data_IF_402383524227
#
_entry.id   IF_402383524227
#
_cell.length_a   1.000
_cell.length_b   1.000
_cell.length_c   1.000
_cell.angle_alpha   90.00
_cell.angle_beta   90.00
_cell.angle_gamma   90.00
#
_symmetry.space_group_name_H-M   'P 1'
#
loop_
_entity.id
_entity.type
_entity.pdbx_description
1 polymer ?
#
# COMPACT_ATOMS: atom_id res chain seq x y z
N UNK A 1 -4.28 4.32 -7.50
CA UNK A 1 -2.53 5.22 -6.70
C UNK A 1 -1.77 5.74 -7.51
N UNK A 2 -1.94 6.29 -8.81
CA UNK A 2 -1.07 6.49 -9.70
C UNK A 2 -0.54 8.20 -9.29
N UNK A 3 -1.46 9.03 -8.63
CA UNK A 3 -2.14 10.18 -8.21
C UNK A 3 -0.91 10.80 -7.27
N UNK A 4 -0.90 9.99 -6.36
CA UNK A 4 -0.65 10.13 -5.08
C UNK A 4 1.26 9.91 -4.85
N UNK A 5 1.26 8.56 -5.31
CA UNK A 5 2.77 8.59 -5.86
C UNK A 5 3.62 9.31 -6.45
N UNK A 6 2.63 9.84 -7.66
CA UNK A 6 3.40 10.98 -8.40
C UNK A 6 4.05 12.24 -7.46
N UNK A 7 2.85 12.95 -6.57
CA UNK A 7 3.19 13.62 -5.87
C UNK A 7 4.13 13.50 -4.78
N UNK A 8 4.03 12.18 -4.36
CA UNK A 8 5.15 12.10 -3.12
C UNK A 8 6.78 11.69 -3.56
N UNK A 9 6.88 11.82 -5.11
CA UNK A 9 8.20 11.77 -5.49
C UNK A 9 8.53 13.06 -6.25
N UNK A 10 8.05 14.09 -6.44
CA UNK A 10 8.03 15.89 -7.18
C UNK A 10 8.95 16.00 -5.89
N UNK A 11 10.50 16.54 -6.52
CA UNK A 11 11.45 17.41 -5.81
C UNK A 11 11.02 18.34 -5.52
N UNK A 12 9.77 19.50 -6.15
CA UNK A 12 9.60 20.60 -5.46
C UNK A 12 8.78 20.64 -4.31
N UNK A 13 7.62 19.51 -4.04
CA UNK A 13 7.10 19.17 -3.07
C UNK A 13 7.33 18.60 -2.08
N UNK A 14 8.36 17.74 -2.25
CA UNK A 14 9.45 17.63 -0.82
C UNK A 14 10.14 18.68 -0.56
N UNK A 15 10.13 19.48 -1.26
CA UNK A 15 11.05 20.68 -0.34
C UNK A 15 10.32 21.73 -0.04
N UNK A 16 8.93 21.80 -0.54
CA UNK A 16 7.80 22.57 0.76
C UNK A 16 7.82 21.94 1.68
N UNK A 17 7.06 20.33 2.10
CA UNK A 17 7.12 19.92 3.18
C UNK A 17 8.72 19.50 3.81
N UNK A 18 9.66 19.53 3.21
CA UNK A 18 11.25 19.63 4.58
C UNK A 18 11.27 21.18 4.59
N UNK A 19 10.68 21.90 4.40
CA UNK A 19 10.74 23.63 4.42
C UNK A 19 9.75 23.98 5.90
N UNK A 20 8.57 22.79 5.68
CA UNK A 20 7.36 22.98 6.63
C UNK A 20 8.02 22.17 8.23
N UNK A 21 8.88 21.01 7.95
CA UNK A 21 9.03 20.59 8.56
C UNK A 21 10.55 20.71 9.59
N UNK A 22 11.30 21.53 9.21
CA UNK A 22 12.87 22.25 9.35
C UNK A 22 13.25 20.86 9.06
N UNK A 23 13.11 19.99 7.77
CA UNK A 23 14.08 19.05 7.63
C UNK A 23 14.79 18.98 5.73
N UNK A 24 16.00 18.97 5.51
CA UNK A 24 16.18 18.43 4.33
C UNK A 24 15.14 18.07 3.38
N UNK A 25 15.44 17.80 1.80
CA UNK A 25 14.44 17.78 1.14
C UNK A 25 14.76 16.04 0.69
N UNK A 26 16.44 15.61 1.34
CA UNK A 26 16.39 14.48 1.31
C UNK A 26 16.20 13.70 2.18
N UNK A 27 15.75 14.12 3.28
CA UNK A 27 15.41 13.42 4.57
C UNK A 27 13.75 12.96 4.25
N UNK A 28 13.23 14.20 3.60
CA UNK A 28 11.66 13.85 3.23
C UNK A 28 11.51 12.70 2.07
N UNK A 29 12.57 12.82 1.20
CA UNK A 29 12.67 12.00 0.14
C UNK A 29 13.05 10.37 0.88
N UNK A 30 13.85 10.44 1.55
CA UNK A 30 14.07 8.79 2.21
C UNK A 30 13.07 8.78 3.42
N UNK A 31 12.26 8.93 3.83
CA UNK A 31 11.99 8.91 4.47
C UNK A 31 9.92 8.06 3.85
N UNK A 32 9.79 9.37 2.42
CA UNK A 32 8.56 8.73 1.82
C UNK A 32 9.19 7.36 1.25
N UNK A 33 10.57 6.94 0.53
CA UNK A 33 10.95 5.74 -0.09
C UNK A 33 10.60 4.75 1.30
N UNK A 34 11.32 4.81 2.16
CA UNK A 34 10.91 3.72 3.39
C UNK A 34 9.01 3.65 3.81
N UNK A 35 8.84 4.22 3.42
CA UNK A 35 6.96 4.39 3.68
C UNK A 35 6.28 3.41 2.23
N UNK A 36 6.70 3.65 1.06
CA UNK A 36 6.53 3.14 0.31
C UNK A 36 7.11 1.48 0.28
N UNK A 37 8.39 1.14 0.51
CA UNK A 37 8.95 0.41 0.77
C UNK A 37 8.20 -0.90 1.51
N UNK A 38 7.89 -0.08 2.65
CA UNK A 38 6.81 -0.78 3.64
C UNK A 38 5.33 -1.36 3.38
N UNK A 39 4.76 -0.45 2.85
CA UNK A 39 3.23 -0.97 1.83
C UNK A 39 3.74 -1.78 0.93
N UNK A 40 4.85 -1.76 0.23
CA UNK A 40 4.86 -2.63 -0.91
C UNK A 40 5.14 -4.03 -0.45
N UNK A 41 5.84 -4.41 0.85
CA UNK A 41 6.33 -5.42 1.92
C UNK A 41 4.82 -5.54 2.39
N UNK A 42 3.88 -5.42 2.56
CA UNK A 42 2.76 -5.56 3.63
C UNK A 42 1.51 -6.17 1.69
N UNK A 43 1.84 -5.30 1.51
CA UNK A 43 1.01 -4.94 0.02
C UNK A 43 0.74 -7.02 -0.49
N UNK A 44 1.92 -7.66 -0.06
CA UNK A 44 1.61 -9.01 -0.48
C UNK A 44 0.95 -9.77 0.67
N UNK A 45 0.68 -9.35 1.58
CA UNK A 45 -0.65 -10.03 2.23
C UNK A 45 -1.66 -9.41 2.13
N UNK A 46 -1.73 -8.52 1.58
CA UNK A 46 -3.15 -7.53 1.83
C UNK A 46 -4.54 -8.20 0.84
N UNK A 47 -3.94 -8.91 -0.22
CA UNK A 47 -5.03 -9.17 -1.08
C UNK A 47 -4.39 -10.52 -1.57
N UNK A 48 -5.05 -11.83 -0.79
CA UNK A 48 -4.54 -13.10 -1.59
C UNK A 48 -5.70 -13.45 -1.72
N UNK A 49 -6.09 -14.18 -3.01
CA UNK A 49 -7.22 -14.70 -3.54
C UNK A 49 -7.17 -16.11 -2.80
N UNK A 50 -7.95 -16.71 -2.45
CA UNK A 50 -8.18 -18.28 -1.59
C UNK A 50 -8.09 -18.97 -2.89
N UNK A 51 -7.73 -20.01 -3.43
CA UNK A 51 -7.66 -20.68 -4.44
C UNK A 51 -7.95 -22.16 -4.14
N UNK A 52 -8.15 -22.09 -2.79
CA UNK A 52 -8.09 -23.79 -2.52
C UNK A 52 -9.27 -23.57 -1.18
N UNK A 53 -10.22 -24.68 -1.46
CA UNK A 53 -11.79 -24.84 -0.04
C UNK A 53 -11.06 -24.57 1.14
N UNK A 54 -9.38 -25.11 1.46
CA UNK A 54 -9.17 -25.48 2.82
C UNK A 54 -9.05 -24.11 3.42
N UNK A 55 -8.23 -23.13 2.37
CA UNK A 55 -7.88 -22.06 2.84
C UNK A 55 -9.09 -20.67 2.75
N UNK A 56 -10.04 -21.00 2.42
CA UNK A 56 -11.61 -20.45 2.30
C UNK A 56 -12.22 -20.87 3.10
N UNK A 57 -12.13 -22.13 4.21
CA UNK A 57 -12.49 -22.01 5.03
C UNK A 57 -11.91 -21.87 6.28
N UNK A 58 -10.43 -21.85 6.68
CA UNK A 58 -9.77 -21.46 7.18
C UNK A 58 -9.81 -19.54 7.53
N UNK A 59 -9.80 -19.21 6.23
CA UNK A 59 -10.14 -17.60 6.57
C UNK A 59 -11.92 -17.04 7.20
N UNK A 60 -12.66 -17.86 6.56
CA UNK A 60 -14.35 -18.12 7.18
C UNK A 60 -14.52 -18.30 8.55
N UNK A 61 -13.47 -18.96 8.95
CA UNK A 61 -12.85 -19.32 10.28
C UNK A 61 -12.39 -18.49 11.53
N UNK A 62 -11.76 -17.38 10.77
CA UNK A 62 -10.73 -17.05 11.34
C UNK A 62 -11.27 -15.28 11.71
N UNK A 63 -12.49 -15.07 10.73
CA UNK A 63 -13.25 -13.62 10.76
C UNK A 63 -12.37 -12.74 9.95
N UNK A 64 -11.54 -13.04 9.08
CA UNK A 64 -10.62 -12.01 7.65
C UNK A 64 -11.71 -12.18 7.01
N UNK A 65 -11.84 -10.66 6.81
CA UNK A 65 -13.30 -10.67 5.55
C UNK A 65 -12.67 -11.06 4.36
N UNK A 66 -14.07 -11.96 3.47
CA UNK A 66 -13.64 -12.38 2.71
C UNK A 66 -14.41 -11.63 1.79
N UNK A 67 -13.98 -10.99 1.36
CA UNK A 67 -14.08 -10.16 0.03
C UNK A 67 -14.76 -10.83 -1.29
N UNK A 68 -16.13 -11.76 -1.04
CA UNK A 68 -16.46 -12.42 -2.17
C UNK A 68 -16.59 -11.45 -3.62
N UNK A 69 -15.04 -11.25 -4.07
CA UNK A 69 -15.72 -10.98 -5.54
C UNK A 69 -16.40 -12.45 -6.56
N UNK A 70 -17.95 -11.81 -6.74
CA UNK A 70 -18.76 -11.92 -7.52
C UNK A 70 -18.20 -12.16 -9.11
N UNK A 71 -17.26 -12.81 -9.77
CA UNK A 71 -16.84 -12.42 -11.02
C UNK A 71 -18.42 -13.25 -11.81
N UNK A 72 -19.25 -12.52 -12.01
CA UNK A 72 -19.84 -12.23 -13.24
C UNK A 72 -19.08 -12.54 -14.36
N UNK A 73 -19.52 -13.64 -14.83
CA UNK A 73 -18.81 -14.01 -16.01
C UNK A 73 -19.69 -13.25 -17.36
N UNK A 74 -18.65 -12.70 -18.05
CA UNK A 74 -18.89 -12.71 -20.23
C UNK A 74 -17.50 -12.87 -20.64
#
# INVERSE_FOLDING_TARGET
MKICLRCLGDPGYQQGIGQKLGVSQATVSRTVDRAVNSIFAQSNEWIKFKTTNHELMEAKLCGRACINFRQQLV
#
